data_IF_350294636805
#
_entry.id   IF_350294636805
#
_cell.length_a   1.000
_cell.length_b   1.000
_cell.length_c   1.000
_cell.angle_alpha   90.00
_cell.angle_beta   90.00
_cell.angle_gamma   90.00
#
_symmetry.space_group_name_H-M   'P 1'
#
loop_
_entity.id
_entity.type
_entity.pdbx_description
1 polymer ?
#
# COMPACT_ATOMS: atom_id res chain seq x y z
N UNK A 1 -30.80 -21.90 -7.90
CA UNK A 1 -30.32 -20.47 -7.67
C UNK A 1 -29.79 -20.63 -6.92
N UNK A 2 -28.41 -20.04 -6.74
CA UNK A 2 -27.09 -19.81 -5.42
C UNK A 2 -26.05 -19.08 -5.61
N UNK A 3 -26.72 -17.71 -5.30
CA UNK A 3 -25.09 -16.90 -5.86
C UNK A 3 -24.92 -15.56 -4.57
N UNK A 4 -25.88 -15.73 -3.54
CA UNK A 4 -25.96 -15.15 -2.18
C UNK A 4 -24.68 -15.27 -1.80
N UNK A 5 -24.16 -15.83 -1.31
CA UNK A 5 -23.38 -16.02 -0.22
C UNK A 5 -22.05 -15.75 -0.67
N UNK A 6 -21.32 -15.83 -1.67
CA UNK A 6 -20.16 -15.49 -1.79
C UNK A 6 -20.00 -13.49 -1.79
N UNK A 7 -20.29 -12.97 -1.44
CA UNK A 7 -20.32 -11.43 -2.17
C UNK A 7 -19.87 -11.39 -0.09
N UNK A 8 -20.48 -11.69 0.85
CA UNK A 8 -19.93 -11.42 2.41
C UNK A 8 -18.82 -11.65 2.78
N UNK A 9 -18.05 -12.67 2.81
CA UNK A 9 -17.01 -13.28 2.84
C UNK A 9 -16.30 -12.45 2.61
N UNK A 10 -16.07 -12.02 0.60
CA UNK A 10 -14.70 -11.24 0.10
C UNK A 10 -15.10 -10.22 0.83
N UNK A 11 -15.76 -9.45 1.48
CA UNK A 11 -15.40 -8.24 2.41
C UNK A 11 -14.95 -8.39 3.83
N UNK A 12 -15.09 -9.73 4.45
CA UNK A 12 -14.56 -9.67 5.34
C UNK A 12 -13.29 -9.89 5.42
N UNK A 13 -12.63 -10.51 3.82
CA UNK A 13 -11.20 -11.06 3.85
C UNK A 13 -10.80 -9.57 3.33
N UNK A 14 -11.20 -8.64 3.10
CA UNK A 14 -10.87 -7.02 2.38
C UNK A 14 -10.70 -6.47 3.90
N UNK A 15 -11.55 -6.60 4.42
CA UNK A 15 -11.40 -5.52 5.81
C UNK A 15 -10.18 -6.53 6.41
N UNK A 16 -9.94 -7.71 6.72
CA UNK A 16 -8.72 -8.39 6.92
C UNK A 16 -7.82 -8.03 6.52
N UNK A 17 -7.26 -7.79 5.21
CA UNK A 17 -6.18 -7.45 4.51
C UNK A 17 -5.88 -6.03 4.63
N UNK A 18 -6.91 -4.97 4.64
CA UNK A 18 -6.63 -3.59 4.66
C UNK A 18 -5.73 -3.14 6.41
N UNK A 19 -6.39 -4.05 7.31
CA UNK A 19 -5.83 -4.27 8.79
C UNK A 19 -4.07 -4.34 8.98
N UNK A 20 -3.86 -5.23 7.61
CA UNK A 20 -2.39 -5.74 7.33
C UNK A 20 -1.42 -4.73 6.42
N UNK A 21 -2.12 -3.39 6.29
CA UNK A 21 -1.27 -2.26 5.81
C UNK A 21 -0.61 -1.86 6.33
N UNK A 22 0.74 -1.65 6.50
CA UNK A 22 1.25 -0.86 7.65
C UNK A 22 1.13 0.32 7.58
N UNK A 23 1.15 1.43 8.91
CA UNK A 23 0.58 3.11 8.33
C UNK A 23 1.86 3.39 8.43
N UNK A 24 1.83 4.64 7.53
CA UNK A 24 2.84 5.57 6.72
C UNK A 24 4.00 5.56 7.29
N UNK A 25 3.64 5.91 8.38
CA UNK A 25 4.96 5.91 9.65
C UNK A 25 5.71 4.75 9.73
N UNK A 26 5.10 3.67 9.92
CA UNK A 26 6.11 2.29 10.15
C UNK A 26 7.19 2.43 8.37
N UNK A 27 5.87 2.70 7.54
CA UNK A 27 6.82 2.65 6.27
C UNK A 27 7.99 3.56 5.97
N UNK A 28 7.77 4.74 6.45
CA UNK A 28 8.98 5.92 6.81
C UNK A 28 9.63 5.44 7.86
N UNK A 29 9.82 4.66 8.78
CA UNK A 29 10.50 4.34 9.43
C UNK A 29 11.58 3.10 9.31
N UNK A 30 11.33 2.37 7.71
CA UNK A 30 12.20 1.49 6.94
C UNK A 30 13.35 2.04 6.84
N UNK A 31 14.46 1.47 6.69
CA UNK A 31 16.05 2.04 6.29
C UNK A 31 16.25 2.57 5.26
N UNK A 32 15.42 1.40 4.08
CA UNK A 32 15.54 1.77 2.87
C UNK A 32 14.39 3.00 1.82
N UNK A 33 13.22 3.30 2.82
CA UNK A 33 12.79 4.29 2.55
C UNK A 33 13.23 5.93 3.37
N UNK A 34 14.12 5.33 4.08
CA UNK A 34 14.48 6.99 4.70
C UNK A 34 16.03 7.04 3.93
N UNK A 35 16.31 6.29 3.53
CA UNK A 35 17.61 6.55 2.20
C UNK A 35 17.23 7.13 1.10
N UNK A 36 15.98 6.75 0.90
CA UNK A 36 14.98 7.56 -0.22
C UNK A 36 14.59 9.05 0.24
N UNK A 37 14.14 9.55 1.16
CA UNK A 37 13.92 10.80 1.78
C UNK A 37 15.21 11.35 2.38
N UNK A 38 16.28 10.55 2.39
CA UNK A 38 17.41 11.48 2.22
C UNK A 38 17.86 12.33 1.08
N UNK A 39 17.59 11.17 -0.21
CA UNK A 39 17.79 11.97 -1.30
C UNK A 39 16.66 12.34 -2.02
N UNK A 40 14.76 12.45 -1.74
CA UNK A 40 14.14 12.87 -2.24
C UNK A 40 12.89 14.06 -1.32
N UNK A 41 13.44 14.40 -0.18
CA UNK A 41 12.52 15.45 0.83
C UNK A 41 11.55 14.28 1.10
N UNK A 42 11.62 14.65 2.68
CA UNK A 42 10.59 13.75 3.45
C UNK A 42 9.05 13.78 2.97
N UNK A 43 8.47 15.16 2.40
CA UNK A 43 7.10 15.79 2.13
C UNK A 43 7.06 14.25 0.69
N UNK A 44 7.73 13.93 -0.36
CA UNK A 44 7.50 13.77 -1.78
C UNK A 44 7.62 12.26 -1.40
N UNK A 45 8.26 11.64 -0.29
CA UNK A 45 8.72 10.40 0.28
C UNK A 45 7.02 10.13 0.98
N UNK A 46 6.50 11.03 1.42
CA UNK A 46 5.38 10.58 2.51
C UNK A 46 4.19 10.35 1.44
N UNK A 47 4.35 11.96 0.50
CA UNK A 47 3.37 11.62 -0.47
C UNK A 47 3.12 10.74 -1.47
N UNK A 48 4.17 9.93 -1.85
CA UNK A 48 4.27 8.91 -2.66
C UNK A 48 4.04 7.53 -2.01
N UNK A 49 4.20 6.83 -0.77
CA UNK A 49 3.50 6.57 -0.05
C UNK A 49 1.85 6.48 0.86
N UNK A 50 1.69 7.48 0.24
CA UNK A 50 0.01 8.07 0.60
C UNK A 50 -0.47 7.62 -0.08
N UNK A 51 0.06 7.80 -1.86
CA UNK A 51 -0.43 7.14 -3.58
C UNK A 51 -0.61 5.75 -3.21
N UNK A 52 0.68 5.03 -2.94
CA UNK A 52 0.89 3.62 -3.06
C UNK A 52 0.01 2.86 -1.90
N UNK A 53 -0.54 3.02 -0.98
CA UNK A 53 -0.98 3.10 -0.27
C UNK A 53 -2.65 3.04 -0.45
N UNK A 54 -3.25 4.16 -0.94
CA UNK A 54 -4.47 4.49 -1.82
C UNK A 54 -4.75 3.91 -3.08
N UNK A 55 -3.96 3.53 -3.44
CA UNK A 55 -3.86 2.35 -4.85
C UNK A 55 -3.82 1.15 -4.36
N UNK A 56 -3.05 0.63 -3.44
CA UNK A 56 -3.54 -0.45 -2.97
C UNK A 56 -4.82 -0.88 -2.57
N UNK A 57 -5.23 0.28 -1.66
CA UNK A 57 -6.08 -0.08 -0.79
C UNK A 57 -7.85 -0.12 -1.74
N UNK A 58 -7.68 0.77 -3.18
CA UNK A 58 -8.16 0.45 -4.23
C UNK A 58 -8.73 -1.29 -5.09
N UNK A 59 -7.18 -1.79 -5.31
CA UNK A 59 -6.72 -2.72 -5.77
C UNK A 59 -7.80 -4.24 -4.51
N UNK A 60 -7.56 -3.65 -3.40
CA UNK A 60 -7.91 -4.64 -2.35
C UNK A 60 -9.52 -4.56 -2.32
N UNK A 61 -10.04 -3.32 -2.63
CA UNK A 61 -11.38 -3.34 -2.80
C UNK A 61 -12.18 -3.97 -4.02
N UNK A 62 -11.38 -3.70 -5.37
CA UNK A 62 -11.42 -4.52 -6.53
C UNK A 62 -11.44 -6.62 -6.04
N UNK A 63 -10.41 -6.33 -5.16
CA UNK A 63 -10.58 -8.40 -4.84
C UNK A 63 -8.98 -8.33 -5.32
N UNK A 64 -8.19 -7.45 -5.84
CA UNK A 64 -6.73 -8.42 -5.74
C UNK A 64 -6.27 -8.28 -4.45
N UNK A 65 -5.00 -9.35 -4.57
CA UNK A 65 -4.49 -9.43 -3.03
C UNK A 65 -3.54 -8.43 -2.99
N UNK A 66 -3.42 -8.65 -1.58
CA UNK A 66 -2.81 -7.66 -0.15
C UNK A 66 -1.10 -7.79 -0.67
N UNK A 67 -0.48 -6.77 -1.48
CA UNK A 67 1.13 -6.92 -1.33
C UNK A 67 1.78 -7.18 -0.31
N UNK A 68 2.56 -7.69 -0.46
CA UNK A 68 3.66 -7.55 0.74
C UNK A 68 4.36 -6.66 1.35
N UNK A 69 5.04 -6.10 2.79
CA UNK A 69 5.56 -5.25 2.82
C UNK A 69 6.85 -4.72 2.13
N UNK A 70 7.58 -5.37 1.40
CA UNK A 70 8.35 -5.27 0.70
C UNK A 70 8.06 -4.74 -1.29
N UNK A 71 7.04 -5.43 -1.55
CA UNK A 71 6.51 -5.11 -2.09
C UNK A 71 5.77 -3.52 -2.32
N UNK A 72 5.65 -3.23 -1.02
CA UNK A 72 4.67 -2.05 -0.71
C UNK A 72 6.54 -0.78 -0.81
N UNK A 73 7.10 -1.02 -0.16
CA UNK A 73 8.53 -0.68 -0.24
C UNK A 73 9.07 -0.41 -1.50
N UNK A 74 9.22 -1.61 -2.79
CA UNK A 74 9.47 -1.32 -4.24
C UNK A 74 8.12 -0.52 -5.14
N UNK A 75 6.90 -0.56 -4.94
CA UNK A 75 5.95 0.44 -5.33
C UNK A 75 6.22 1.88 -5.20
N UNK A 76 6.87 2.41 -3.56
CA UNK A 76 7.04 3.82 -3.47
C UNK A 76 8.28 4.45 -4.01
N UNK A 77 9.65 3.05 -3.82
CA UNK A 77 10.37 3.81 -4.96
C UNK A 77 10.12 3.76 -6.05
N UNK A 78 9.46 3.34 -6.84
CA UNK A 78 9.31 3.07 -8.42
C UNK A 78 8.14 4.48 -8.81
N UNK A 79 7.69 4.71 -7.39
CA UNK A 79 6.69 6.12 -8.03
C UNK A 79 7.40 7.59 -7.38
N UNK A 80 8.56 7.30 -6.24
CA UNK A 80 9.45 8.07 -6.39
C UNK A 80 10.54 8.70 -7.77
N UNK A 81 10.69 7.45 -8.45
CA UNK A 81 11.48 7.23 -9.40
C UNK A 81 10.93 7.76 -10.83
N UNK A 82 9.75 8.24 -10.61
CA UNK A 82 8.72 8.50 -11.84
C UNK A 82 8.34 10.24 -11.37
N UNK A 83 8.92 10.85 -9.83
CA UNK A 83 8.22 12.06 -9.71
C UNK A 83 9.88 12.85 -9.76
N UNK A 84 11.03 12.26 -9.69
CA UNK A 84 12.42 13.33 -9.79
C UNK A 84 12.51 12.99 -10.79
#
# INVERSE_FOLDING_TARGET
>A
MSTVTKRTEKRKSINKQLRKLPSIEKILEREEIQAEADKYSRVLVTEAAQEVIATIREQLLQGDACPSGDEITEKIKQYLAQEG
#
